data_IF_231061381208
#
_entry.id   IF_231061381208
#
_cell.length_a   1.000
_cell.length_b   1.000
_cell.length_c   1.000
_cell.angle_alpha   90.00
_cell.angle_beta   90.00
_cell.angle_gamma   90.00
#
_symmetry.space_group_name_H-M   'P 1'
#
loop_
_entity.id
_entity.type
_entity.pdbx_description
1 polymer ?
#
# COMPACT_ATOMS: atom_id res chain seq x y z
N UNK A 1 18.67 -20.81 -2.15
CA UNK A 1 17.11 -21.13 -2.36
C UNK A 1 15.94 -20.92 -1.33
N UNK A 2 16.12 -21.65 -0.31
CA UNK A 2 15.52 -22.00 1.05
C UNK A 2 14.83 -20.63 1.37
N UNK A 3 15.64 -19.96 1.74
CA UNK A 3 15.66 -18.54 2.17
C UNK A 3 14.72 -17.40 1.15
N UNK A 4 15.01 -17.62 -0.24
CA UNK A 4 14.30 -17.13 -0.78
C UNK A 4 12.77 -17.20 -0.81
N UNK A 5 12.66 -18.67 -1.01
CA UNK A 5 11.40 -19.00 -0.86
C UNK A 5 10.71 -19.07 -0.07
N UNK A 6 11.21 -19.28 1.01
CA UNK A 6 10.54 -18.44 2.92
C UNK A 6 10.00 -17.59 2.55
N UNK A 7 11.11 -16.67 1.80
CA UNK A 7 10.74 -14.66 2.05
C UNK A 7 9.90 -14.59 1.14
N UNK A 8 9.41 -14.98 -0.25
CA UNK A 8 8.77 -15.11 -1.13
C UNK A 8 6.95 -15.63 -0.52
N UNK A 9 7.03 -16.87 0.29
CA UNK A 9 5.79 -17.10 0.84
C UNK A 9 5.42 -16.21 1.80
N UNK A 10 6.13 -15.73 2.73
CA UNK A 10 6.22 -14.66 3.28
C UNK A 10 5.17 -13.22 3.09
N UNK A 11 6.22 -12.95 2.10
CA UNK A 11 6.05 -11.60 1.32
C UNK A 11 4.51 -11.79 0.98
N UNK A 12 4.29 -12.83 0.01
CA UNK A 12 2.71 -13.34 -0.22
C UNK A 12 1.25 -12.82 1.30
N UNK A 13 2.55 -13.48 2.51
CA UNK A 13 1.64 -13.14 3.33
C UNK A 13 1.22 -12.15 3.95
N UNK A 14 2.71 -11.63 3.88
CA UNK A 14 2.47 -9.64 4.31
C UNK A 14 1.44 -9.09 3.74
N UNK A 15 1.77 -9.38 1.88
CA UNK A 15 0.94 -8.25 1.40
C UNK A 15 -0.83 -8.50 0.85
N UNK A 16 -0.48 -9.76 0.56
CA UNK A 16 -2.24 -10.08 0.66
C UNK A 16 -3.34 -9.57 1.29
N UNK A 17 -3.36 -9.87 2.28
CA UNK A 17 -4.32 -9.39 3.24
C UNK A 17 -4.98 -7.95 2.66
N UNK A 18 -6.47 -7.77 2.44
CA UNK A 18 -6.80 -6.56 1.96
C UNK A 18 -6.99 -5.06 2.54
N UNK A 19 -6.18 -4.53 2.08
CA UNK A 19 -5.81 -3.34 2.67
C UNK A 19 -5.84 -1.75 1.61
N UNK A 20 -5.47 -0.46 2.47
CA UNK A 20 -5.38 0.41 1.74
C UNK A 20 -4.44 0.51 0.63
N UNK A 21 -3.13 -0.55 0.16
CA UNK A 21 -2.64 -0.16 -1.00
C UNK A 21 -3.55 -1.60 -1.74
N UNK A 22 -3.99 -2.47 -1.73
CA UNK A 22 -4.70 -3.45 -2.19
C UNK A 22 -5.47 -2.30 -3.53
N UNK A 23 -6.38 -1.85 -1.94
CA UNK A 23 -7.43 -1.11 -2.27
C UNK A 23 -7.21 0.16 -3.48
N UNK A 24 -5.77 0.73 -3.39
CA UNK A 24 -5.92 1.96 -4.37
C UNK A 24 -5.02 1.52 -5.40
N UNK A 25 -4.41 0.15 -5.54
CA UNK A 25 -4.39 -0.72 -6.65
C UNK A 25 -5.28 -1.11 -7.76
N UNK A 26 -6.02 -1.72 -7.02
CA UNK A 26 -7.57 -2.08 -7.83
C UNK A 26 -8.19 -0.77 -8.34
N UNK A 27 -8.36 0.48 -7.66
CA UNK A 27 -9.39 1.57 -8.15
C UNK A 27 -8.29 2.30 -9.02
N UNK A 28 -6.89 2.42 -9.21
CA UNK A 28 -6.22 2.88 -10.11
C UNK A 28 -6.38 2.17 -11.36
N UNK A 29 -6.42 0.82 -10.91
CA UNK A 29 -6.23 0.02 -12.76
C UNK A 29 -7.56 -0.24 -13.37
N UNK A 30 -8.52 -0.27 -12.04
CA UNK A 30 -10.39 -0.29 -12.73
C UNK A 30 -10.25 1.14 -13.65
N UNK A 31 -9.78 2.35 -13.08
CA UNK A 31 -10.50 3.82 -13.43
C UNK A 31 -9.79 4.04 -14.83
N UNK A 32 -8.46 3.28 -14.98
CA UNK A 32 -7.55 3.79 -16.19
C UNK A 32 -6.89 2.77 -16.92
N UNK A 33 -6.51 3.37 -18.12
CA UNK A 33 -5.89 2.20 -18.97
C UNK A 33 -4.71 1.33 -18.93
N UNK A 34 -5.05 0.09 -19.30
CA UNK A 34 -4.30 -1.15 -18.96
C UNK A 34 -2.73 -0.47 -18.73
N UNK A 35 -2.21 0.03 -19.38
CA UNK A 35 -0.94 1.15 -19.39
C UNK A 35 -0.31 1.72 -18.05
N UNK A 36 -1.51 2.35 -17.37
CA UNK A 36 -2.18 3.05 -15.87
C UNK A 36 -2.15 1.97 -15.11
N UNK A 37 -2.80 1.02 -15.11
CA UNK A 37 -2.53 -0.19 -14.10
C UNK A 37 -1.28 -0.64 -13.76
N UNK A 38 -0.64 -0.87 -14.88
CA UNK A 38 0.96 -1.60 -14.95
C UNK A 38 1.76 -0.43 -13.81
N UNK A 39 1.70 0.93 -14.69
CA UNK A 39 2.40 2.05 -13.77
C UNK A 39 2.06 1.99 -12.14
N UNK A 40 0.57 1.77 -11.76
CA UNK A 40 -0.13 2.07 -10.87
C UNK A 40 0.63 0.48 -9.75
N UNK A 41 0.58 -0.59 -10.46
CA UNK A 41 0.97 -1.68 -9.10
C UNK A 41 2.58 -1.40 -9.80
N UNK A 42 3.35 -0.95 -10.02
CA UNK A 42 4.87 -0.73 -10.65
C UNK A 42 5.16 0.41 -9.33
N UNK A 43 4.49 1.42 -9.42
CA UNK A 43 4.66 2.56 -8.57
C UNK A 43 4.37 2.09 -7.24
N UNK A 44 3.37 1.18 -6.72
CA UNK A 44 2.93 0.61 -5.34
C UNK A 44 4.39 -0.20 -4.96
N UNK A 45 4.05 -1.23 -5.91
CA UNK A 45 5.47 -2.03 -5.20
C UNK A 45 6.83 -1.83 -5.42
N UNK A 46 7.31 -0.53 -6.19
CA UNK A 46 8.63 -0.08 -5.92
C UNK A 46 8.59 0.97 -4.34
N UNK A 47 7.53 1.32 -4.08
CA UNK A 47 7.00 1.38 -2.59
C UNK A 47 7.00 0.82 -1.57
N UNK A 48 6.50 -0.54 -2.09
CA UNK A 48 6.43 -1.73 -0.66
C UNK A 48 7.27 -2.09 -0.83
N UNK A 49 8.45 -2.30 -1.89
CA UNK A 49 10.02 -2.79 -1.69
C UNK A 49 10.78 -2.12 -1.10
N UNK A 50 10.62 -0.69 -1.12
CA UNK A 50 11.61 0.07 -0.50
C UNK A 50 11.06 0.04 1.26
N UNK A 51 9.58 -0.15 1.61
CA UNK A 51 9.25 0.09 2.87
C UNK A 51 9.59 -1.39 3.43
N UNK A 52 9.93 -2.55 2.94
CA UNK A 52 9.86 -3.69 3.47
C UNK A 52 11.35 -3.70 3.49
N UNK A 53 12.41 -3.09 2.69
CA UNK A 53 13.57 -3.63 3.28
C UNK A 53 14.00 -2.27 3.70
N UNK A 54 13.31 -1.18 4.68
CA UNK A 54 13.86 -0.32 5.34
C UNK A 54 13.08 -0.88 6.95
N UNK A 55 12.22 -1.79 6.79
CA UNK A 55 11.57 -2.33 7.91
C UNK A 55 12.34 -3.59 8.36
N UNK A 56 13.00 -4.27 8.07
CA UNK A 56 13.67 -5.58 7.67
C UNK A 56 15.11 -4.76 8.20
N UNK A 57 15.62 -4.11 8.26
CA UNK A 57 16.94 -3.26 7.92
C UNK A 57 16.33 -2.78 9.49
N UNK A 58 15.65 -2.49 10.04
CA UNK A 58 15.10 -1.41 11.08
C UNK A 58 14.58 -0.50 11.13
N UNK A 59 14.18 0.31 10.43
CA UNK A 59 13.53 1.24 10.48
C UNK A 59 12.69 1.19 11.64
N UNK A 60 11.40 0.16 11.71
CA UNK A 60 10.66 -0.07 13.02
C UNK A 60 11.70 0.41 14.09
N UNK A 61 12.32 -0.49 14.43
CA UNK A 61 13.36 -0.58 15.99
C UNK A 61 13.66 0.88 16.05
N UNK A 62 14.13 2.00 15.02
CA UNK A 62 14.04 3.57 15.36
C UNK A 62 12.81 3.89 16.12
N UNK A 63 11.55 3.47 15.47
CA UNK A 63 9.93 4.37 15.23
C UNK A 63 9.92 3.39 16.94
N UNK A 64 10.35 2.19 17.62
CA UNK A 64 9.94 1.41 18.75
C UNK A 64 10.85 2.73 19.48
N UNK A 65 11.95 3.20 19.58
CA UNK A 65 12.68 3.74 19.96
C UNK A 65 12.21 4.77 20.52
N UNK A 66 11.75 5.85 19.60
CA UNK A 66 11.74 7.11 19.79
C UNK A 66 10.06 7.13 19.34
N UNK A 67 9.34 7.63 20.27
CA UNK A 67 7.97 7.67 20.66
C UNK A 67 7.52 9.10 19.87
N UNK A 68 8.43 9.72 19.72
CA UNK A 68 7.97 10.96 19.15
C UNK A 68 7.58 10.98 17.41
N UNK A 69 8.56 10.21 16.84
CA UNK A 69 8.80 9.87 15.52
C UNK A 69 7.31 9.44 15.28
N UNK A 70 7.12 8.13 16.26
CA UNK A 70 6.06 7.00 15.52
C UNK A 70 4.48 8.21 15.65
N UNK A 71 4.52 9.20 16.65
CA UNK A 71 3.31 10.21 16.76
C UNK A 71 3.45 11.04 15.50
N UNK A 72 4.32 11.66 15.12
CA UNK A 72 4.80 12.22 14.06
C UNK A 72 3.91 11.31 12.66
N UNK A 73 4.79 10.46 12.84
CA UNK A 73 4.17 9.61 11.01
C UNK A 73 3.04 9.47 11.36
N UNK A 74 1.96 8.99 12.23
CA UNK A 74 0.58 8.56 12.81
C UNK A 74 -0.55 10.23 12.31
N UNK A 75 0.08 11.05 13.03
CA UNK A 75 -0.74 12.42 12.66
C UNK A 75 -0.22 12.64 11.31
N UNK A 76 0.83 13.11 10.45
CA UNK A 76 0.62 13.25 9.01
C UNK A 76 0.19 12.25 8.30
N UNK A 77 0.76 10.82 8.60
CA UNK A 77 -0.34 9.98 7.57
C UNK A 77 -1.76 9.65 7.68
N UNK A 78 -2.45 9.81 9.25
CA UNK A 78 -3.71 10.05 9.19
C UNK A 78 -4.64 11.05 8.44
N UNK A 79 -3.78 12.43 8.38
CA UNK A 79 -4.28 13.56 7.80
C UNK A 79 -4.08 13.29 6.03
N UNK A 80 -3.11 12.83 5.57
CA UNK A 80 -3.01 12.07 3.99
C UNK A 80 -4.43 11.17 3.51
N UNK A 81 -4.06 10.44 4.71
CA UNK A 81 -4.78 8.91 4.38
C UNK A 81 -6.38 9.80 4.00
N UNK A 82 -7.08 10.47 4.91
CA UNK A 82 -8.38 10.89 4.93
C UNK A 82 -8.88 11.92 3.50
N UNK A 83 -7.74 12.93 3.81
CA UNK A 83 -7.67 13.69 2.07
C UNK A 83 -7.66 12.50 0.74
N UNK A 84 -6.72 11.44 0.52
CA UNK A 84 -7.12 10.52 -0.25
C UNK A 84 -8.58 9.73 -0.09
N UNK A 85 -8.79 9.45 0.95
CA UNK A 85 -10.44 9.02 1.38
C UNK A 85 -11.11 9.86 0.96
N UNK A 86 -11.15 11.34 0.95
CA UNK A 86 -11.97 12.23 0.37
C UNK A 86 -12.28 12.32 -1.32
N UNK A 87 -10.86 11.87 -1.44
CA UNK A 87 -10.78 12.38 -3.03
C UNK A 87 -10.97 11.36 -3.81
N UNK A 88 -10.92 9.97 -3.18
CA UNK A 88 -12.04 8.68 -3.69
C UNK A 88 -13.39 9.00 -3.32
N UNK A 89 -13.85 9.20 -2.92
CA UNK A 89 -15.24 9.70 -2.43
C UNK A 89 -15.89 10.49 -3.40
N UNK A 90 -15.02 11.65 -4.02
CA UNK A 90 -15.44 12.39 -4.35
C UNK A 90 -15.04 12.35 -6.15
N UNK A 91 -14.71 11.13 -6.43
CA UNK A 91 -14.14 10.87 -7.70
C UNK A 91 -15.60 10.83 -8.86
N UNK A 92 -15.57 11.65 -9.78
CA UNK A 92 -16.92 11.27 -10.79
C UNK A 92 -16.10 10.07 -11.60
N UNK A 93 -17.27 9.24 -11.83
CA UNK A 93 -17.56 7.93 -12.51
C UNK A 93 -18.10 8.80 -13.77
N UNK A 94 -17.34 9.66 -14.37
CA UNK A 94 -18.24 9.90 -16.08
C UNK A 94 -18.35 8.60 -16.96
N UNK A 95 -19.46 7.86 -17.44
CA UNK A 95 -19.47 6.62 -18.03
C UNK A 95 -18.95 7.13 -19.57
N UNK A 96 -19.22 8.62 -19.95
CA UNK A 96 -18.87 8.53 -20.91
C UNK A 96 -16.83 9.11 -21.16
N UNK A 97 -16.90 8.18 -21.70
CA UNK A 97 -14.82 7.50 -21.93
C UNK A 97 -14.74 8.94 -22.85
N UNK A 98 -14.84 10.57 -22.09
CA UNK A 98 -14.34 11.40 -23.25
C UNK A 98 -13.12 11.69 -21.98
N UNK A 99 -11.88 11.51 -22.75
CA UNK A 99 -10.50 11.94 -22.55
C UNK A 99 -10.28 11.66 -20.42
N UNK A 100 -10.40 11.14 -19.93
CA UNK A 100 -10.14 10.93 -18.68
C UNK A 100 -8.73 11.57 -18.87
N UNK A 101 -8.68 12.49 -18.17
CA UNK A 101 -7.22 13.02 -18.01
C UNK A 101 -5.94 11.89 -17.14
N UNK A 102 -5.01 12.01 -18.15
CA UNK A 102 -4.41 10.86 -18.20
C UNK A 102 -4.15 11.27 -16.22
N UNK A 103 -3.76 10.28 -15.07
CA UNK A 103 -3.76 10.74 -14.23
C UNK A 103 -2.48 11.21 -13.95
N UNK A 104 -1.77 12.51 -13.45
CA UNK A 104 -0.92 12.93 -13.56
C UNK A 104 -0.07 12.18 -12.84
N UNK A 105 1.38 11.65 -14.02
CA UNK A 105 2.01 10.37 -12.97
C UNK A 105 2.77 10.81 -11.55
N UNK A 106 2.80 12.37 -11.03
CA UNK A 106 2.96 13.13 -10.02
C UNK A 106 2.21 12.14 -9.02
N UNK A 107 0.92 12.51 -9.24
CA UNK A 107 0.10 12.44 -7.90
C UNK A 107 0.13 11.13 -7.65
N UNK A 108 0.25 9.77 -8.89
CA UNK A 108 -0.11 8.34 -8.67
C UNK A 108 1.24 8.13 -7.88
N UNK A 109 2.56 8.88 -8.15
CA UNK A 109 3.54 8.54 -7.41
C UNK A 109 3.28 8.69 -5.77
N UNK A 110 3.13 9.91 -5.92
CA UNK A 110 2.78 10.67 -4.14
C UNK A 110 1.41 10.17 -3.81
N UNK A 111 0.67 9.53 -4.16
CA UNK A 111 -0.21 8.54 -3.70
C UNK A 111 0.37 7.28 -3.44
N UNK A 112 0.75 6.89 -4.16
CA UNK A 112 1.51 5.07 -4.23
C UNK A 112 2.90 5.68 -2.74
N UNK A 113 3.19 6.39 -2.72
CA UNK A 113 4.00 6.42 -1.52
C UNK A 113 3.74 6.68 -0.19
N UNK A 114 2.86 7.90 -0.55
CA UNK A 114 1.73 7.98 0.84
C UNK A 114 0.97 6.71 1.16
N UNK A 115 0.49 6.25 0.62
CA UNK A 115 -0.64 4.98 0.74
C UNK A 115 0.40 3.88 1.10
N UNK A 116 1.51 4.04 1.17
CA UNK A 116 2.72 2.98 1.43
C UNK A 116 3.77 3.35 2.75
N UNK A 117 4.21 4.06 2.51
CA UNK A 117 4.83 4.85 3.75
C UNK A 117 4.64 5.21 4.66
N UNK A 118 3.59 6.35 4.27
CA UNK A 118 2.26 6.78 5.59
C UNK A 118 1.24 6.28 6.07
N UNK A 119 1.36 4.70 5.90
CA UNK A 119 0.10 3.69 6.46
C UNK A 119 1.64 3.20 7.57
N UNK A 120 0.91 3.56 8.78
CA UNK A 120 1.55 3.35 10.79
C UNK A 120 1.07 1.45 10.44
N UNK A 121 0.21 0.95 9.92
CA UNK A 121 -0.37 -0.33 9.72
C UNK A 121 0.83 -1.01 8.91
N UNK A 122 1.19 -0.42 7.71
CA UNK A 122 2.56 -1.31 7.11
C UNK A 122 3.38 -1.44 7.81
N UNK A 123 3.83 0.04 8.44
CA UNK A 123 5.29 0.47 9.41
C UNK A 123 5.16 -0.83 10.16
N UNK A 124 4.37 -0.73 11.05
CA UNK A 124 3.88 -1.96 12.12
C UNK A 124 4.03 -3.48 11.96
N UNK A 125 3.29 -3.80 10.91
CA UNK A 125 3.39 -5.10 10.49
C UNK A 125 4.63 -5.37 9.89
N UNK A 126 5.08 -4.67 9.28
CA UNK A 126 6.49 -4.88 8.48
C UNK A 126 7.67 -5.27 9.36
N UNK A 127 7.49 -4.25 10.53
CA UNK A 127 8.70 -4.18 11.69
C UNK A 127 8.74 -5.11 12.24
N UNK A 128 7.39 -5.99 12.47
CA UNK A 128 7.52 -7.06 13.51
C UNK A 128 7.74 -8.16 13.08
N UNK A 129 7.02 -8.68 11.50
CA UNK A 129 7.04 -9.47 11.17
C UNK A 129 8.42 -9.63 10.34
N UNK A 130 9.02 -8.51 9.51
CA UNK A 130 10.05 -8.48 8.76
C UNK A 130 11.44 -8.60 9.37
N UNK A 131 11.01 -7.47 10.41
CA UNK A 131 12.25 -7.22 12.02
C UNK A 131 12.48 -8.35 12.24
N UNK A 132 11.49 -9.13 12.67
CA UNK A 132 11.42 -10.26 13.73
C UNK A 132 12.30 -11.40 12.89
N UNK A 133 12.11 -11.91 11.97
CA UNK A 133 12.24 -13.09 10.57
C UNK A 133 14.14 -12.59 10.70
N UNK A 134 14.58 -10.99 10.34
CA UNK A 134 16.05 -10.76 10.59
C UNK A 134 16.94 -11.72 11.24
N UNK A 135 16.20 -11.00 12.60
CA UNK A 135 17.10 -11.53 13.92
C UNK A 135 17.17 -13.01 13.75
N UNK A 136 16.32 -13.92 13.39
CA UNK A 136 15.97 -15.48 13.21
C UNK A 136 16.98 -15.72 11.59
N UNK A 137 17.49 -14.90 11.06
CA UNK A 137 18.03 -15.31 9.93
C UNK A 137 19.87 -15.52 9.97
N UNK A 138 20.87 -16.24 9.52
CA UNK A 138 21.76 -16.23 8.90
C UNK A 138 22.37 -14.82 8.40
N UNK A 139 23.01 -14.04 8.55
CA UNK A 139 23.82 -12.70 8.02
C UNK A 139 23.72 -13.01 6.70
N UNK A 140 24.26 -14.02 6.17
CA UNK A 140 24.92 -13.95 4.65
C UNK A 140 23.42 -14.78 4.32
N UNK A 141 22.07 -15.45 4.88
CA UNK A 141 21.05 -15.75 3.74
C UNK A 141 20.27 -14.35 4.00
N UNK A 142 19.91 -13.47 4.71
CA UNK A 142 18.78 -12.75 5.04
C UNK A 142 19.02 -11.88 3.85
N UNK A 143 19.61 -11.56 3.00
CA UNK A 143 19.51 -11.22 2.06
C UNK A 143 18.50 -12.04 0.54
N UNK A 144 18.50 -13.06 0.58
CA UNK A 144 18.11 -14.01 -0.41
C UNK A 144 16.39 -13.81 0.51
N UNK A 145 16.12 -13.92 1.38
CA UNK A 145 15.09 -13.82 2.15
C UNK A 145 14.19 -12.22 1.73
N UNK A 146 14.90 -11.12 1.91
CA UNK A 146 14.19 -10.12 1.25
C UNK A 146 14.20 -9.66 0.05
N UNK A 147 14.82 -10.82 -0.89
CA UNK A 147 14.80 -10.80 -2.47
C UNK A 147 13.69 -11.26 -2.34
N UNK A 148 13.51 -12.77 -1.83
CA UNK A 148 12.06 -12.96 -1.95
C UNK A 148 10.61 -12.13 -1.65
N UNK A 149 10.91 -11.90 -0.40
CA UNK A 149 9.90 -10.28 -0.75
C UNK A 149 9.35 -9.40 -1.67
N UNK A 150 10.82 -8.51 -1.67
CA UNK A 150 10.62 -8.09 -2.75
C UNK A 150 9.90 -8.19 -4.19
N UNK A 151 10.28 -9.95 -4.68
CA UNK A 151 9.79 -10.36 -5.78
C UNK A 151 8.65 -10.79 -5.29
N UNK A 152 7.76 -11.76 -4.01
CA UNK A 152 6.47 -11.38 -3.81
C UNK A 152 5.40 -9.99 -4.18
N UNK A 153 6.17 -9.01 -3.70
CA UNK A 153 5.48 -7.76 -3.58
C UNK A 153 5.40 -7.47 -5.39
N UNK A 154 6.34 -7.76 -6.13
CA UNK A 154 6.13 -7.55 -7.48
C UNK A 154 5.06 -8.61 -8.11
N UNK A 155 5.31 -9.26 -7.94
CA UNK A 155 4.39 -10.23 -8.19
C UNK A 155 3.00 -10.24 -8.43
N UNK A 156 2.74 -9.28 -6.78
CA UNK A 156 1.17 -9.84 -6.07
C UNK A 156 0.30 -8.18 -6.65
N UNK A 157 1.30 -7.04 -6.61
CA UNK A 157 0.73 -5.55 -7.12
C UNK A 157 0.72 -6.11 -8.33
N UNK A 158 1.27 -6.29 -9.37
CA UNK A 158 1.10 -6.28 -10.63
C UNK A 158 0.18 -7.38 -11.43
N UNK A 159 0.08 -8.20 -10.67
CA UNK A 159 -1.09 -9.49 -10.79
C UNK A 159 -2.45 -8.47 -10.50
N UNK A 160 -2.31 -7.83 -9.72
CA UNK A 160 -3.77 -7.17 -8.91
C UNK A 160 -3.71 -6.36 -9.66
N UNK A 161 -3.20 -5.57 -10.38
CA UNK A 161 -3.46 -4.22 -10.87
C UNK A 161 -3.86 -5.11 -12.53
N UNK A 162 -3.38 -5.84 -13.38
CA UNK A 162 -3.34 -6.93 -14.46
C UNK A 162 -5.09 -6.99 -14.56
N UNK A 163 -5.50 -7.88 -13.31
CA UNK A 163 -6.14 -8.99 -13.05
C UNK A 163 -7.20 -7.81 -13.05
N UNK A 164 -7.51 -6.56 -12.05
CA UNK A 164 -8.22 -5.57 -11.71
C UNK A 164 -8.37 -4.78 -13.41
N UNK A 165 -7.61 -4.74 -13.85
CA UNK A 165 -7.56 -3.98 -15.24
C UNK A 165 -8.41 -4.77 -15.90
N UNK A 166 -7.69 -6.33 -16.17
CA UNK A 166 -8.66 -7.21 -17.18
C UNK A 166 -10.09 -7.29 -16.98
N UNK A 167 -10.46 -7.14 -15.97
CA UNK A 167 -11.57 -7.79 -15.50
C UNK A 167 -12.67 -6.43 -15.19
N UNK A 168 -11.99 -5.17 -14.95
CA UNK A 168 -12.45 -3.84 -15.59
C UNK A 168 -13.42 -3.56 -16.34
N UNK A 169 -13.68 -3.89 -17.41
CA UNK A 169 -14.51 -3.97 -18.91
C UNK A 169 -15.94 -4.67 -18.18
N UNK A 170 -15.73 -5.70 -17.21
CA UNK A 170 -16.87 -6.12 -16.79
C UNK A 170 -17.66 -5.15 -15.99
N UNK A 171 -17.09 -4.06 -15.03
CA UNK A 171 -17.24 -3.26 -13.87
C UNK A 171 -17.74 -2.35 -14.59
N UNK A 172 -19.10 -1.91 -14.30
CA UNK A 172 -19.60 -0.75 -14.60
C UNK A 172 -19.64 0.50 -14.28
N UNK A 173 -20.14 1.46 -14.66
CA UNK A 173 -19.37 3.02 -13.82
C UNK A 173 -20.26 3.05 -12.53
N UNK A 174 -21.72 2.36 -12.27
CA UNK A 174 -22.36 2.49 -11.20
C UNK A 174 -21.12 1.58 -9.71
N UNK A 175 -20.92 0.46 -10.37
CA UNK A 175 -20.13 -0.25 -9.69
C UNK A 175 -18.46 0.06 -9.28
N UNK A 176 -18.01 1.07 -10.36
CA UNK A 176 -17.07 1.85 -10.01
C UNK A 176 -17.23 2.69 -9.05
N UNK A 177 -18.38 3.50 -9.38
CA UNK A 177 -18.57 4.56 -7.81
C UNK A 177 -18.99 3.95 -6.38
N UNK A 178 -19.41 2.13 -6.52
CA UNK A 178 -19.96 2.12 -5.35
C UNK A 178 -18.28 1.27 -4.72
N UNK A 179 -17.51 0.96 -5.57
CA UNK A 179 -16.23 0.63 -5.32
C UNK A 179 -15.58 1.77 -4.63
N UNK A 180 -15.42 3.04 -5.26
CA UNK A 180 -14.73 4.44 -4.86
C UNK A 180 -15.21 4.65 -3.19
N UNK A 181 -16.45 4.50 -3.12
CA UNK A 181 -17.65 4.66 -2.03
C UNK A 181 -17.06 4.23 -0.87
N UNK A 182 -17.08 2.55 -0.84
CA UNK A 182 -16.87 1.70 -0.24
C UNK A 182 -14.87 2.15 0.00
N UNK A 183 -14.26 1.95 -0.65
CA UNK A 183 -12.81 1.85 -0.63
C UNK A 183 -12.69 3.52 0.28
N UNK A 184 -13.34 4.18 -0.10
CA UNK A 184 -13.10 5.90 -0.08
C UNK A 184 -13.40 5.84 1.58
N UNK A 185 -14.54 5.14 1.92
CA UNK A 185 -15.55 5.20 3.14
C UNK A 185 -14.32 4.44 4.31
N UNK A 186 -13.58 3.06 3.65
CA UNK A 186 -12.56 2.32 4.42
C UNK A 186 -11.33 3.31 5.05
N UNK A 187 -10.63 3.99 3.75
CA UNK A 187 -9.43 4.69 3.97
C UNK A 187 -9.87 6.01 5.09
N UNK A 188 -11.16 6.31 5.39
CA UNK A 188 -11.24 7.34 5.81
C UNK A 188 -11.35 6.89 7.55
N UNK A 189 -12.29 5.67 7.37
CA UNK A 189 -12.38 5.47 8.81
C UNK A 189 -11.10 4.46 9.42
N UNK A 190 -10.26 4.22 8.25
CA UNK A 190 -8.83 3.68 8.64
C UNK A 190 -7.75 5.19 9.23
N UNK A 191 -7.63 5.94 8.71
CA UNK A 191 -7.19 7.31 8.86
C UNK A 191 -7.79 8.09 10.35
N UNK A 192 -9.07 7.93 10.38
CA UNK A 192 -9.32 7.83 12.20
C UNK A 192 -9.01 7.43 12.75
N UNK A 193 -9.23 6.31 12.77
CA UNK A 193 -8.39 5.27 13.43
C UNK A 193 -7.47 5.13 13.92
N UNK A 194 -6.36 6.17 12.89
CA UNK A 194 -5.10 6.07 12.79
C UNK A 194 -5.17 7.43 14.22
N UNK A 195 -5.66 8.33 14.21
CA UNK A 195 -5.68 9.48 14.53
C UNK A 195 -6.40 9.64 16.16
N UNK A 196 -7.32 8.25 16.04
CA UNK A 196 -7.90 7.84 17.69
C UNK A 196 -6.46 7.41 18.27
N UNK A 197 -6.11 6.41 18.01
CA UNK A 197 -4.85 5.57 18.17
C UNK A 197 -3.91 6.98 18.18
N UNK A 198 -3.49 7.83 17.86
CA UNK A 198 -2.29 9.03 18.68
C UNK A 198 -2.62 10.10 19.61
N UNK A 199 -3.90 9.94 19.66
CA UNK A 199 -4.59 10.58 20.98
C UNK A 199 -4.50 10.01 22.31
N UNK A 200 -5.16 8.45 21.85
CA UNK A 200 -4.88 7.51 23.16
C UNK A 200 -3.24 7.17 23.12
N UNK A 201 -2.28 7.58 22.22
CA UNK A 201 -1.12 7.70 22.79
C UNK A 201 -0.24 9.21 23.66
N UNK A 202 -1.19 10.67 23.84
CA UNK A 202 -0.38 11.62 24.16
C UNK A 202 -1.36 11.46 25.24
N UNK A 203 -2.73 11.26 25.66
CA UNK A 203 -3.44 10.81 26.92
C UNK A 203 -2.68 10.15 28.05
#
# INVERSE_FOLDING_TARGET
MYYFLQGTLMGFAYVAPIGMQNMFVINGALAHSRKQAVLVGLSVAFFDVTLALSCFYGIGALMDHYDWLKKLVLLIGSLIIIYIGISLIKAKTDVNRQESSVLSLRKLVVSAFVVTWFNPQALIDGTMMLGAFRVSLPTDDAHFFIIGVAFASFIWFNGLALTSSFFGNLIKGKVLRYLNLACGSVIIIYGLLLMLRLIQMIV
#
